data_IF_889565931588
#
_entry.id   IF_889565931588
#
_cell.length_a   1.000
_cell.length_b   1.000
_cell.length_c   1.000
_cell.angle_alpha   90.00
_cell.angle_beta   90.00
_cell.angle_gamma   90.00
#
_symmetry.space_group_name_H-M   'P 1'
#
loop_
_entity.id
_entity.type
_entity.pdbx_description
1 polymer ?
#
# COMPACT_ATOMS: atom_id res chain seq x y z
N UNK A 1 15.52 -21.75 13.99
CA UNK A 1 14.41 -20.24 13.76
C UNK A 1 14.05 -20.91 12.05
N UNK A 2 12.74 -20.34 12.06
CA UNK A 2 11.98 -19.88 10.89
C UNK A 2 12.44 -18.66 10.49
N UNK A 3 13.57 -18.59 9.24
CA UNK A 3 13.91 -17.32 8.35
C UNK A 3 12.30 -16.51 8.17
N UNK A 4 11.90 -15.56 9.12
CA UNK A 4 11.21 -14.83 8.56
C UNK A 4 11.10 -14.27 6.76
N UNK A 5 10.31 -14.27 5.75
CA UNK A 5 10.35 -13.37 5.09
C UNK A 5 9.85 -11.87 5.24
N UNK A 6 11.18 -11.42 4.79
CA UNK A 6 11.00 -10.03 4.67
C UNK A 6 11.25 -9.38 3.31
N UNK A 7 10.20 -8.51 3.08
CA UNK A 7 9.70 -7.73 1.84
C UNK A 7 10.46 -6.45 1.88
N UNK A 8 10.88 -5.87 0.78
CA UNK A 8 11.41 -4.06 0.40
C UNK A 8 10.32 -3.60 0.00
N UNK A 9 9.92 -2.60 0.58
CA UNK A 9 9.26 -1.06 0.49
C UNK A 9 10.31 -0.31 -0.69
N UNK A 10 9.62 -0.36 -2.27
CA UNK A 10 10.49 -0.18 -2.97
C UNK A 10 10.86 1.04 -3.22
N UNK A 11 9.53 2.35 -2.52
CA UNK A 11 10.12 3.76 -2.22
C UNK A 11 11.29 3.92 -1.86
N UNK A 12 11.94 2.97 -0.97
CA UNK A 12 13.16 3.54 -0.40
C UNK A 12 14.23 3.16 -1.90
N UNK A 13 14.44 2.28 -2.68
CA UNK A 13 15.06 2.87 -3.78
C UNK A 13 14.30 3.14 -5.10
N UNK A 14 13.62 4.21 -4.64
CA UNK A 14 12.34 4.87 -6.04
C UNK A 14 13.60 5.35 -7.10
N UNK A 15 14.63 5.92 -6.93
CA UNK A 15 15.76 6.22 -7.64
C UNK A 15 16.32 5.72 -8.76
N UNK A 16 16.47 4.49 -8.15
CA UNK A 16 16.78 3.16 -8.87
C UNK A 16 15.63 2.57 -9.55
N UNK A 17 14.45 2.77 -8.80
CA UNK A 17 13.20 2.52 -9.70
C UNK A 17 13.12 3.09 -11.42
N UNK A 18 13.35 4.23 -11.02
CA UNK A 18 13.23 5.30 -11.99
C UNK A 18 13.75 5.01 -13.70
N UNK A 19 14.72 4.52 -13.25
CA UNK A 19 16.02 4.23 -14.11
C UNK A 19 16.29 3.16 -14.56
N UNK A 20 15.95 2.01 -14.19
CA UNK A 20 15.45 0.68 -14.20
C UNK A 20 15.17 -0.11 -13.15
N UNK A 21 13.70 -0.19 -13.17
CA UNK A 21 12.45 -0.69 -13.22
C UNK A 21 12.77 -2.37 -12.63
N UNK A 22 13.41 -3.13 -13.39
CA UNK A 22 13.70 -4.43 -13.47
C UNK A 22 14.80 -5.06 -12.71
N UNK A 23 15.66 -4.37 -13.44
CA UNK A 23 17.13 -4.51 -12.59
C UNK A 23 16.89 -4.29 -11.11
N UNK A 24 16.84 -2.90 -11.12
CA UNK A 24 16.30 -3.14 -9.52
C UNK A 24 15.38 -4.20 -8.67
N UNK A 25 14.39 -4.43 -9.52
CA UNK A 25 13.97 -5.72 -8.33
C UNK A 25 14.76 -6.75 -8.60
N UNK A 26 15.81 -7.55 -9.62
CA UNK A 26 17.06 -8.37 -9.34
C UNK A 26 17.59 -8.04 -8.21
N UNK A 27 18.33 -6.58 -8.38
CA UNK A 27 19.04 -6.64 -7.10
C UNK A 27 18.55 -7.19 -6.15
N UNK A 28 17.05 -6.44 -5.70
CA UNK A 28 16.79 -6.55 -4.33
C UNK A 28 16.49 -8.29 -4.03
N UNK A 29 16.58 -9.08 -4.96
CA UNK A 29 15.90 -10.30 -4.85
C UNK A 29 17.66 -11.16 -4.84
N UNK A 30 18.39 -10.45 -5.33
CA UNK A 30 20.18 -10.68 -4.41
C UNK A 30 20.65 -10.10 -3.34
N UNK A 31 19.87 -9.25 -2.95
CA UNK A 31 20.20 -8.73 -1.41
C UNK A 31 19.46 -9.78 -0.50
N UNK A 32 18.87 -10.94 -0.99
CA UNK A 32 18.36 -11.93 -0.15
C UNK A 32 16.76 -11.24 0.65
N UNK A 33 15.85 -10.00 -0.30
CA UNK A 33 14.55 -9.97 0.09
C UNK A 33 13.83 -11.27 -0.65
N UNK A 34 12.74 -11.68 0.56
CA UNK A 34 11.67 -12.36 -0.15
C UNK A 34 10.33 -12.26 -0.77
N UNK A 35 10.84 -10.64 -0.85
CA UNK A 35 9.53 -9.39 -1.75
C UNK A 35 9.60 -8.54 -1.70
N UNK A 36 8.95 -7.55 -2.17
CA UNK A 36 8.21 -6.46 -2.42
C UNK A 36 7.45 -5.88 -2.05
N UNK A 37 6.73 -4.61 -1.63
CA UNK A 37 6.24 -3.52 -1.78
C UNK A 37 6.37 -2.73 -2.84
N UNK A 38 5.45 -2.88 -3.53
CA UNK A 38 5.39 -1.79 -4.63
C UNK A 38 4.86 -0.35 -4.31
N UNK A 39 5.55 0.98 -4.74
CA UNK A 39 5.20 1.98 -4.63
C UNK A 39 4.79 2.38 -6.13
N UNK A 40 3.86 2.37 -6.82
CA UNK A 40 3.93 2.51 -7.71
C UNK A 40 4.53 1.42 -9.41
N UNK A 41 3.76 1.44 -10.17
CA UNK A 41 4.56 0.45 -11.43
C UNK A 41 5.28 1.19 -12.44
N UNK A 42 5.63 2.63 -12.38
CA UNK A 42 6.71 3.01 -13.39
C UNK A 42 5.92 3.13 -14.77
N UNK A 43 5.19 2.54 -15.25
CA UNK A 43 3.89 2.55 -16.64
C UNK A 43 4.75 1.51 -17.16
N UNK A 44 5.09 0.24 -16.29
CA UNK A 44 5.12 -1.33 -16.45
C UNK A 44 3.72 -1.72 -16.68
N UNK A 45 3.45 -3.06 -17.42
CA UNK A 45 2.36 -4.05 -17.54
C UNK A 45 2.63 -4.81 -16.07
N UNK A 46 1.32 -4.51 -15.30
CA UNK A 46 1.43 -5.44 -14.12
C UNK A 46 1.25 -6.85 -14.35
N UNK A 47 1.02 -7.63 -15.61
CA UNK A 47 1.35 -9.06 -15.85
C UNK A 47 2.64 -9.01 -16.01
N UNK A 48 3.19 -8.35 -17.00
CA UNK A 48 4.97 -8.44 -17.10
C UNK A 48 5.46 -8.11 -15.69
N UNK A 49 5.21 -7.23 -14.99
CA UNK A 49 6.07 -7.69 -13.58
C UNK A 49 5.89 -8.42 -12.69
N UNK A 50 4.46 -9.15 -12.56
CA UNK A 50 4.13 -10.30 -11.97
C UNK A 50 5.03 -11.97 -12.73
N UNK A 51 5.08 -11.66 -13.70
CA UNK A 51 5.58 -13.22 -14.54
C UNK A 51 7.29 -12.60 -14.13
N UNK A 52 7.70 -11.52 -14.28
CA UNK A 52 9.42 -11.44 -13.97
C UNK A 52 9.73 -11.58 -12.46
N UNK A 53 8.78 -11.17 -11.55
CA UNK A 53 8.80 -10.98 -10.15
C UNK A 53 8.95 -13.37 -9.55
N UNK A 54 7.71 -13.57 -10.78
CA UNK A 54 7.99 -15.22 -10.42
C UNK A 54 9.36 -15.56 -11.40
N UNK A 55 9.65 -15.05 -12.30
CA UNK A 55 11.09 -15.66 -12.74
C UNK A 55 12.30 -15.54 -12.15
N UNK A 56 12.36 -14.43 -11.12
CA UNK A 56 13.31 -14.64 -10.04
C UNK A 56 13.31 -14.79 -8.74
N UNK A 57 11.65 -15.27 -8.22
CA UNK A 57 11.43 -15.82 -7.02
C UNK A 57 11.52 -14.60 -6.45
N UNK A 58 11.00 -13.25 -6.80
CA UNK A 58 10.55 -12.15 -6.03
C UNK A 58 8.72 -12.51 -5.47
N UNK A 59 8.29 -12.32 -4.48
CA UNK A 59 6.84 -12.41 -3.99
C UNK A 59 6.63 -10.44 -4.23
N UNK A 60 5.37 -10.14 -5.17
CA UNK A 60 4.79 -9.45 -4.83
C UNK A 60 3.97 -9.09 -3.58
N UNK A 61 4.14 -8.62 -2.71
CA UNK A 61 3.42 -8.90 -1.51
C UNK A 61 2.50 -7.99 -1.36
N UNK A 62 2.82 -6.94 -1.35
CA UNK A 62 1.54 -5.32 -1.33
C UNK A 62 2.16 -4.42 -2.33
N UNK A 63 1.03 -3.45 -2.72
CA UNK A 63 1.59 -2.22 -3.12
C UNK A 63 0.69 -0.72 -2.44
N UNK A 64 1.44 0.32 -2.35
CA UNK A 64 0.87 1.54 -1.87
C UNK A 64 0.09 2.09 -3.27
N UNK A 65 -1.23 2.44 -3.34
CA UNK A 65 -1.89 2.57 -4.44
C UNK A 65 -2.63 4.25 -3.60
N UNK A 66 -2.11 5.36 -4.43
CA UNK A 66 -2.81 6.33 -3.67
C UNK A 66 -4.28 6.34 -3.61
N UNK A 67 -5.13 6.86 -2.40
CA UNK A 67 -6.47 7.37 -2.73
C UNK A 67 -7.00 7.98 -3.58
N UNK A 68 -6.62 8.81 -4.54
CA UNK A 68 -6.74 9.36 -5.18
C UNK A 68 -7.07 8.90 -7.01
N UNK A 69 -6.07 7.64 -6.94
CA UNK A 69 -5.88 6.70 -8.29
C UNK A 69 -6.59 5.99 -8.22
N UNK A 70 -7.31 5.42 -6.84
CA UNK A 70 -8.03 4.25 -6.35
C UNK A 70 -9.84 4.83 -6.67
N UNK A 71 -9.91 6.22 -6.39
CA UNK A 71 -11.32 6.81 -6.69
C UNK A 71 -11.42 7.12 -7.89
N UNK A 72 -10.53 7.56 -8.89
CA UNK A 72 -10.47 7.88 -9.99
C UNK A 72 -10.91 6.87 -11.12
N UNK A 73 -10.19 5.23 -10.88
CA UNK A 73 -10.78 4.62 -11.44
C UNK A 73 -10.50 2.95 -10.77
N UNK A 74 -11.37 2.95 -9.78
CA UNK A 74 -11.62 1.86 -8.81
C UNK A 74 -11.44 0.85 -9.33
N UNK A 75 -12.36 -0.23 -10.07
CA UNK A 75 -12.44 -1.14 -10.89
C UNK A 75 -11.21 -1.38 -11.70
N UNK A 76 -10.56 -0.60 -12.76
CA UNK A 76 -9.52 -1.00 -13.38
C UNK A 76 -8.18 -1.19 -12.56
N UNK A 77 -7.83 -0.12 -10.86
CA UNK A 77 -6.98 0.22 -10.15
C UNK A 77 -6.92 -1.41 -9.66
N UNK A 78 -7.77 -1.87 -9.40
CA UNK A 78 -8.43 -2.93 -8.39
C UNK A 78 -7.68 -4.29 -9.17
N UNK A 79 -8.21 -4.09 -10.71
CA UNK A 79 -7.84 -5.17 -11.77
C UNK A 79 -6.82 -4.95 -11.55
N UNK A 80 -6.00 -4.22 -12.44
CA UNK A 80 -4.13 -4.33 -12.81
C UNK A 80 -3.51 -4.46 -11.06
N UNK A 81 -3.38 -4.56 -9.77
CA UNK A 81 -2.90 -5.36 -8.57
C UNK A 81 -3.38 -6.50 -8.41
N UNK A 82 -4.81 -6.36 -8.65
CA UNK A 82 -5.03 -8.03 -8.78
C UNK A 82 -4.44 -8.84 -9.91
N UNK A 83 -3.75 -8.36 -10.99
CA UNK A 83 -3.53 -9.23 -11.91
C UNK A 83 -2.05 -9.10 -12.01
N UNK A 84 -1.17 -8.36 -11.10
CA UNK A 84 -0.22 -8.24 -10.60
C UNK A 84 0.22 -9.71 -9.48
N UNK A 85 -0.66 -9.44 -8.82
CA UNK A 85 -0.88 -10.54 -7.92
C UNK A 85 -0.18 -10.60 -6.57
N UNK A 86 -0.46 -9.14 -6.04
CA UNK A 86 -0.78 -8.71 -4.49
C UNK A 86 -1.56 -9.14 -3.96
N UNK A 87 -1.34 -9.04 -2.33
CA UNK A 87 -2.55 -9.37 -1.59
C UNK A 87 -3.37 -8.18 -0.60
N UNK A 88 -1.88 -7.42 -1.15
CA UNK A 88 -2.59 -6.08 -0.07
C UNK A 88 -2.71 -4.36 -0.81
N UNK A 89 -3.36 -4.26 -0.75
CA UNK A 89 -3.76 -2.91 -1.15
C UNK A 89 -3.52 -1.40 -0.03
N UNK A 90 -2.60 -1.14 -0.02
CA UNK A 90 -2.03 0.18 0.94
C UNK A 90 -2.43 1.17 0.14
N UNK A 91 -3.25 2.41 0.74
CA UNK A 91 -3.42 3.79 0.61
C UNK A 91 -2.57 4.28 1.29
N UNK A 92 -1.26 5.35 0.97
CA UNK A 92 0.10 4.94 1.82
C UNK A 92 0.03 7.26 2.25
N UNK A 93 -1.29 7.93 1.81
CA UNK A 93 -0.29 8.86 2.08
C UNK A 93 -1.95 10.14 1.71
N UNK A 94 -2.05 10.89 2.40
CA UNK A 94 -3.46 11.34 2.55
C UNK A 94 -2.74 13.44 1.69
N UNK A 95 -3.14 14.31 0.90
CA UNK A 95 -2.90 15.22 0.65
C UNK A 95 -3.82 16.20 1.54
N UNK A 96 -3.22 17.02 1.42
CA UNK A 96 -3.32 18.26 2.57
C UNK A 96 -5.03 18.27 3.13
N UNK A 97 -5.37 18.71 2.22
CA UNK A 97 -6.87 18.99 2.05
C UNK A 97 -7.77 17.65 2.27
N UNK A 98 -7.58 15.91 2.70
CA UNK A 98 -7.71 15.18 2.73
C UNK A 98 -7.40 14.89 4.08
N UNK A 99 -6.60 15.52 5.07
CA UNK A 99 -5.82 15.12 6.13
C UNK A 99 -6.99 15.34 7.59
N UNK A 100 -7.17 14.64 8.65
CA UNK A 100 -8.17 14.64 9.69
C UNK A 100 -7.93 16.43 10.22
N UNK A 101 -9.12 16.44 10.40
CA UNK A 101 -9.28 17.88 10.83
C UNK A 101 -9.62 18.81 9.39
N UNK A 102 -9.32 18.02 7.78
CA UNK A 102 -9.85 18.96 6.97
C UNK A 102 -11.28 18.60 5.76
N UNK A 103 -11.65 19.35 5.35
CA UNK A 103 -13.31 19.41 5.20
C UNK A 103 -13.37 17.82 4.23
N UNK A 104 -11.94 17.40 3.90
CA UNK A 104 -12.11 16.13 2.65
C UNK A 104 -11.96 14.73 3.93
N UNK A 105 -11.51 14.93 4.88
CA UNK A 105 -11.45 14.04 5.83
C UNK A 105 -12.55 12.92 5.97
N UNK A 106 -13.64 13.69 6.07
CA UNK A 106 -15.29 12.42 5.56
C UNK A 106 -14.98 11.51 4.43
N UNK A 107 -15.09 12.55 3.60
CA UNK A 107 -14.71 12.14 1.94
C UNK A 107 -13.78 10.59 1.91
N UNK A 108 -12.43 10.97 2.74
CA UNK A 108 -11.29 9.64 2.43
C UNK A 108 -12.12 8.59 3.46
N UNK A 109 -12.91 9.26 4.52
CA UNK A 109 -13.17 7.62 5.31
C UNK A 109 -14.76 6.82 4.52
N UNK A 110 -15.68 7.37 3.63
CA UNK A 110 -16.21 6.89 3.13
C UNK A 110 -15.65 6.23 1.81
N UNK A 111 -14.93 6.92 0.80
CA UNK A 111 -14.19 6.62 -0.40
C UNK A 111 -13.09 5.56 0.21
N UNK A 112 -12.71 5.32 1.82
CA UNK A 112 -12.04 3.81 1.69
C UNK A 112 -12.84 2.92 1.98
N UNK A 113 -14.24 3.02 2.49
CA UNK A 113 -15.02 1.88 2.94
C UNK A 113 -15.64 1.59 1.66
N UNK A 114 -15.67 2.22 0.56
CA UNK A 114 -16.03 1.99 -0.98
C UNK A 114 -14.47 1.19 -1.68
N UNK A 115 -13.74 2.05 -1.24
CA UNK A 115 -12.74 0.84 -1.86
C UNK A 115 -12.45 -0.45 -1.18
N UNK A 116 -12.53 -0.51 0.35
CA UNK A 116 -12.75 -1.68 1.17
C UNK A 116 -13.69 -2.74 0.61
N UNK A 117 -14.63 -2.79 0.26
CA UNK A 117 -15.23 -3.75 -0.38
C UNK A 117 -15.35 -4.42 -1.79
N UNK A 118 -15.31 -3.19 -2.46
CA UNK A 118 -14.49 -3.48 -3.65
C UNK A 118 -13.09 -4.75 -3.67
N UNK A 119 -12.17 -3.72 -3.03
CA UNK A 119 -10.92 -5.01 -2.82
C UNK A 119 -11.22 -6.46 -2.03
N UNK A 120 -12.02 -6.42 -1.28
CA UNK A 120 -12.68 -7.44 -0.71
C UNK A 120 -13.35 -8.79 -1.42
N UNK A 121 -14.19 -8.14 -2.68
CA UNK A 121 -14.80 -8.50 -3.67
C UNK A 121 -13.86 -9.48 -4.68
N UNK A 122 -12.54 -9.06 -5.00
CA UNK A 122 -11.74 -9.18 -5.19
C UNK A 122 -10.97 -9.85 -5.08
N UNK A 123 -10.57 -10.34 -3.42
CA UNK A 123 -9.97 -11.02 -2.90
C UNK A 123 -8.27 -10.79 -2.53
N UNK A 124 -8.98 -8.86 -2.29
CA UNK A 124 -7.47 -8.17 -1.71
C UNK A 124 -8.09 -7.45 -0.61
N UNK A 125 -6.69 -7.14 -0.10
CA UNK A 125 -7.06 -7.18 1.88
C UNK A 125 -6.56 -5.35 1.72
N UNK A 126 -7.45 -4.27 1.75
CA UNK A 126 -7.13 -2.76 2.07
C UNK A 126 -6.32 -2.68 3.39
N UNK A 127 -5.33 -1.97 3.61
CA UNK A 127 -4.09 -1.83 4.31
C UNK A 127 -3.97 0.24 4.54
N UNK A 128 -4.02 0.51 5.49
CA UNK A 128 -3.44 2.12 5.45
C UNK A 128 -2.04 1.81 6.00
N UNK A 129 -1.28 3.25 5.53
CA UNK A 129 0.15 3.40 6.37
C UNK A 129 0.23 4.70 6.56
N UNK A 130 0.31 5.02 7.79
CA UNK A 130 0.20 6.31 8.30
C UNK A 130 1.26 6.73 8.56
N UNK A 131 1.43 8.40 9.15
CA UNK A 131 1.97 9.32 9.21
C UNK A 131 2.13 10.42 10.61
N UNK A 132 2.60 11.12 10.79
CA UNK A 132 2.28 11.60 11.81
C UNK A 132 1.18 12.79 12.00
N UNK A 133 0.75 12.91 11.05
CA UNK A 133 -0.86 13.69 11.14
C UNK A 133 -2.32 12.60 11.42
N UNK A 134 -1.98 11.81 11.36
CA UNK A 134 -3.25 10.81 11.72
C UNK A 134 -3.36 11.00 13.55
N UNK A 135 -2.26 11.71 14.27
CA UNK A 135 -2.05 11.45 15.51
C UNK A 135 -2.43 13.26 16.09
N UNK A 136 -3.21 13.71 15.09
CA UNK A 136 -3.85 14.87 15.88
C UNK A 136 -5.30 13.99 16.61
N UNK A 137 -5.40 15.16 17.51
CA UNK A 137 -6.98 15.16 18.31
C UNK A 137 -8.15 15.72 17.51
N UNK A 138 -9.35 14.85 17.10
CA UNK A 138 -10.27 15.47 16.63
C UNK A 138 -11.66 15.04 17.86
N UNK A 139 -12.07 15.79 18.49
CA UNK A 139 -13.41 15.75 19.61
C UNK A 139 -12.66 14.52 20.32
N UNK A 140 -11.38 14.46 20.94
CA UNK A 140 -11.11 13.79 22.03
C UNK A 140 -10.72 12.31 21.54
N UNK A 141 -10.83 12.11 20.59
CA UNK A 141 -9.96 10.55 19.98
C UNK A 141 -9.13 11.44 18.80
N UNK A 142 -8.02 10.19 18.86
CA UNK A 142 -6.72 10.55 17.61
C UNK A 142 -7.62 10.13 16.74
N UNK A 143 -7.29 10.85 15.48
CA UNK A 143 -7.79 10.43 13.89
C UNK A 143 -7.28 9.39 13.20
N UNK A 144 -6.20 8.78 14.10
CA UNK A 144 -5.71 7.53 13.39
C UNK A 144 -7.25 6.30 13.93
N UNK A 145 -7.74 6.58 15.04
CA UNK A 145 -8.83 5.76 16.31
C UNK A 145 -9.93 5.87 15.23
N UNK A 146 -9.93 7.02 14.99
CA UNK A 146 -11.37 7.05 14.20
C UNK A 146 -11.25 6.83 12.81
N UNK A 147 -10.25 6.39 12.40
CA UNK A 147 -10.18 6.16 10.89
C UNK A 147 -10.47 4.59 11.11
N UNK A 148 -9.91 3.68 12.05
CA UNK A 148 -9.70 2.23 12.02
C UNK A 148 -11.14 1.94 12.46
N UNK A 149 -12.33 2.93 13.50
CA UNK A 149 -13.28 2.66 13.68
C UNK A 149 -14.48 2.52 12.49
N UNK A 150 -14.22 3.72 11.95
CA UNK A 150 -15.39 4.07 11.06
C UNK A 150 -14.79 2.68 10.01
N UNK A 151 -13.85 2.39 9.19
CA UNK A 151 -13.13 1.33 8.15
C UNK A 151 -13.40 0.40 9.06
N UNK A 152 -13.45 -0.17 10.51
CA UNK A 152 -14.24 -1.96 10.54
C UNK A 152 -12.80 -2.72 10.77
N UNK A 153 -12.97 -3.80 10.77
CA UNK A 153 -12.63 -4.79 10.35
C UNK A 153 -11.77 -5.52 8.96
N UNK A 154 -12.51 -5.06 8.03
CA UNK A 154 -11.84 -4.76 6.75
C UNK A 154 -10.56 -4.13 6.27
N UNK A 155 -10.28 -2.99 7.34
CA UNK A 155 -9.11 -2.56 7.12
C UNK A 155 -8.04 -2.80 8.05
N UNK A 156 -6.39 -3.02 7.89
CA UNK A 156 -5.63 -3.98 8.69
C UNK A 156 -4.37 -2.39 8.69
N UNK A 157 -4.29 -2.29 9.82
CA UNK A 157 -2.78 -1.59 9.83
C UNK A 157 -1.67 -2.28 9.51
N UNK A 158 -0.76 -1.31 8.56
CA UNK A 158 0.08 -1.69 8.12
C UNK A 158 1.24 -1.81 8.79
N UNK A 159 1.89 -2.72 9.56
CA UNK A 159 2.87 -2.80 10.41
C UNK A 159 4.24 -2.40 9.34
N UNK A 160 4.31 -1.41 9.69
CA UNK A 160 5.83 -1.20 8.96
C UNK A 160 6.72 -1.19 9.93
N UNK A 161 7.86 -1.99 9.31
CA UNK A 161 9.25 -2.04 10.79
C UNK A 161 10.27 -0.90 11.50
N UNK A 162 9.48 0.24 10.56
CA UNK A 162 10.39 1.39 11.28
C UNK A 162 9.21 1.94 12.22
N UNK A 163 7.94 1.40 12.74
CA UNK A 163 7.56 1.66 13.85
C UNK A 163 7.53 0.47 14.80
N UNK A 164 8.48 -0.30 14.57
CA UNK A 164 8.84 -1.14 15.79
C UNK A 164 10.53 -0.99 16.54
N UNK A 165 11.20 0.30 15.96
CA UNK A 165 12.27 0.70 16.54
C UNK A 165 12.00 2.04 17.68
N UNK A 166 10.53 2.27 17.60
CA UNK A 166 10.34 3.77 18.20
C UNK A 166 9.74 3.34 20.04
N UNK A 167 9.98 1.88 20.17
CA UNK A 167 9.57 1.47 21.75
C UNK A 167 10.85 1.20 22.58
#
# INVERSE_FOLDING_TARGET
>A
MKKENIALQVYSVRGDMEKDFFGTLRAVKEMGYAGVEFAGLYGNDPIKVKEFCQEIGLIPLSAHVPFQELMADMDGTIAAYKALGVQYVVIPYLTEDLRPGQPGFQTVIDGMKQIGAKLKEAGLVQQYHNHDFEFVMLDGEYALDILYRELGPAAKLQESQQQRSAV
#
